data_IF_726868528337
#
_entry.id   IF_726868528337
#
_cell.length_a   1.000
_cell.length_b   1.000
_cell.length_c   1.000
_cell.angle_alpha   90.00
_cell.angle_beta   90.00
_cell.angle_gamma   90.00
#
_symmetry.space_group_name_H-M   'P 1'
#
loop_
_entity.id
_entity.type
_entity.pdbx_description
1 polymer ?
#
# COMPACT_ATOMS: atom_id res chain seq x y z
N UNK A 1 -7.76 14.58 9.97
CA UNK A 1 -6.74 14.60 11.11
C UNK A 1 -5.53 14.22 11.05
N UNK A 2 -4.44 15.00 11.76
CA UNK A 2 -3.02 14.35 11.80
C UNK A 2 -2.60 14.80 13.25
N UNK A 3 -1.71 13.94 13.62
CA UNK A 3 -1.04 14.11 15.21
C UNK A 3 -0.23 15.34 15.05
N UNK A 4 0.24 15.60 14.20
CA UNK A 4 1.16 17.11 13.84
C UNK A 4 -0.08 18.21 13.52
N UNK A 5 -0.19 19.30 14.56
CA UNK A 5 -1.14 20.20 14.33
C UNK A 5 -0.89 21.31 13.33
N UNK A 6 0.05 20.96 12.52
CA UNK A 6 0.41 22.19 11.11
C UNK A 6 0.02 21.24 10.26
N UNK A 7 -0.26 19.91 10.23
CA UNK A 7 -0.75 19.37 8.90
C UNK A 7 -2.34 19.03 8.97
N UNK A 8 -2.98 19.47 10.76
CA UNK A 8 -4.46 19.07 10.57
C UNK A 8 -5.23 20.06 10.58
N UNK A 9 -6.09 19.91 9.80
CA UNK A 9 -6.98 20.83 9.41
C UNK A 9 -8.39 20.95 10.18
N UNK A 10 -8.42 19.65 10.92
CA UNK A 10 -9.81 19.24 11.73
C UNK A 10 -9.57 18.53 12.49
N UNK A 11 -10.47 18.59 13.86
CA UNK A 11 -10.50 17.45 14.73
C UNK A 11 -10.84 15.70 14.85
N UNK A 12 -9.99 15.33 15.17
CA UNK A 12 -10.43 13.81 15.70
C UNK A 12 -12.15 13.75 15.61
N UNK A 13 -12.47 14.50 16.08
CA UNK A 13 -13.98 14.61 16.70
C UNK A 13 -14.96 14.63 15.07
N UNK A 14 -14.81 15.71 14.49
CA UNK A 14 -15.17 15.98 13.01
C UNK A 14 -14.68 14.68 12.15
N UNK A 15 -13.35 14.34 12.31
CA UNK A 15 -12.92 12.92 11.41
C UNK A 15 -13.91 11.68 11.34
N UNK A 16 -14.33 11.23 12.62
CA UNK A 16 -15.75 10.84 13.04
C UNK A 16 -17.03 11.02 12.85
N UNK A 17 -16.99 12.22 12.37
CA UNK A 17 -18.60 12.48 11.89
C UNK A 17 -18.43 12.04 10.65
N UNK A 18 -17.55 11.67 9.68
CA UNK A 18 -17.61 11.60 8.59
C UNK A 18 -18.78 10.31 8.02
N UNK A 19 -18.54 10.05 6.68
CA UNK A 19 -19.05 8.42 6.21
C UNK A 19 -18.00 7.66 6.33
N UNK A 20 -17.10 7.97 5.74
CA UNK A 20 -15.52 7.69 5.63
C UNK A 20 -14.50 8.12 5.97
N UNK A 21 -13.48 7.04 6.71
CA UNK A 21 -12.38 7.50 7.58
C UNK A 21 -11.00 6.52 6.59
N UNK A 22 -9.98 7.55 6.07
CA UNK A 22 -9.16 6.63 5.72
C UNK A 22 -8.15 6.98 6.76
N UNK A 23 -7.17 5.30 6.95
CA UNK A 23 -6.49 5.25 7.62
C UNK A 23 -5.57 5.12 7.36
N UNK A 24 -4.07 6.24 7.60
CA UNK A 24 -2.85 5.95 6.78
C UNK A 24 -1.71 6.36 7.77
N UNK A 25 -1.90 5.50 9.22
CA UNK A 25 -0.79 5.79 10.13
C UNK A 25 0.30 4.71 9.55
N UNK A 26 1.28 5.20 9.93
CA UNK A 26 2.95 4.34 10.19
C UNK A 26 3.12 2.95 10.62
N UNK A 27 3.26 2.15 9.92
CA UNK A 27 3.10 0.79 10.91
C UNK A 27 5.31 0.19 10.83
N UNK A 28 5.63 0.51 11.20
CA UNK A 28 7.08 0.31 11.60
C UNK A 28 7.57 -1.16 12.15
N UNK A 29 8.57 -1.25 12.21
CA UNK A 29 8.90 -2.68 12.50
C UNK A 29 9.89 -2.64 13.55
N UNK A 30 9.35 -3.35 14.93
CA UNK A 30 10.26 -3.49 15.57
C UNK A 30 11.66 -3.81 15.23
N UNK A 31 12.90 -4.04 16.62
CA UNK A 31 14.17 -4.24 16.27
C UNK A 31 13.61 -5.99 15.84
N UNK A 32 13.20 -6.88 16.48
CA UNK A 32 12.51 -8.09 16.34
C UNK A 32 12.34 -8.29 15.38
N UNK A 33 11.89 -7.67 14.19
CA UNK A 33 11.10 -7.94 12.36
C UNK A 33 9.37 -8.14 12.51
N UNK A 34 9.29 -7.76 14.09
CA UNK A 34 7.59 -7.89 13.94
C UNK A 34 6.84 -6.37 13.86
N UNK A 35 6.07 -6.58 13.31
CA UNK A 35 5.46 -5.08 12.88
C UNK A 35 4.81 -4.32 14.39
N UNK A 36 5.13 -3.20 14.35
CA UNK A 36 4.15 -2.72 15.08
C UNK A 36 3.34 -1.39 14.76
N UNK A 37 2.17 -2.34 15.24
CA UNK A 37 0.32 -1.86 14.87
C UNK A 37 -0.08 -1.02 16.11
N UNK A 38 0.73 -0.32 16.80
CA UNK A 38 0.35 0.29 18.20
C UNK A 38 -0.39 1.84 17.44
N UNK A 39 0.01 2.41 16.42
CA UNK A 39 -0.74 3.82 15.89
C UNK A 39 -2.06 2.96 15.11
N UNK A 40 -1.98 1.73 14.41
CA UNK A 40 -3.44 1.97 13.61
C UNK A 40 -4.20 1.42 15.44
N UNK A 41 -3.64 0.96 16.18
CA UNK A 41 -4.72 0.52 17.45
C UNK A 41 -5.09 1.27 18.14
N UNK A 42 -4.69 2.71 18.11
CA UNK A 42 -4.61 3.45 18.95
C UNK A 42 -5.68 4.09 17.80
N UNK A 43 -5.61 4.78 16.53
CA UNK A 43 -6.94 5.77 15.57
C UNK A 43 -7.92 4.45 15.98
N UNK A 44 -8.56 2.64 16.21
CA UNK A 44 -9.60 2.72 16.48
C UNK A 44 -9.68 2.40 17.76
N UNK A 45 -9.08 2.46 18.79
CA UNK A 45 -9.59 2.74 20.21
C UNK A 45 -10.33 3.73 20.66
N UNK A 46 -10.18 4.79 20.05
CA UNK A 46 -10.83 6.29 19.68
C UNK A 46 -12.12 6.51 18.31
N UNK A 47 -12.38 5.28 17.96
CA UNK A 47 -13.07 5.37 16.88
C UNK A 47 -14.58 5.03 17.02
N UNK A 48 -15.40 5.32 16.58
CA UNK A 48 -17.18 4.99 16.70
C UNK A 48 -17.49 4.11 15.36
N UNK A 49 -18.81 4.04 15.36
CA UNK A 49 -19.42 2.97 14.74
C UNK A 49 -19.72 3.60 13.33
N UNK A 50 -19.98 4.75 13.34
CA UNK A 50 -20.54 5.54 12.00
C UNK A 50 -19.53 5.24 10.89
N UNK A 51 -18.45 5.35 10.36
CA UNK A 51 -18.22 5.62 9.70
C UNK A 51 -17.72 4.02 8.87
N UNK A 52 -17.43 3.77 7.95
CA UNK A 52 -16.53 2.65 7.02
C UNK A 52 -14.86 3.36 7.10
N UNK A 53 -14.01 2.74 8.01
CA UNK A 53 -12.76 2.33 8.05
C UNK A 53 -11.81 2.14 7.09
N UNK A 54 -11.18 2.95 5.80
CA UNK A 54 -10.20 2.21 5.11
C UNK A 54 -9.07 2.26 5.51
N UNK A 55 -8.43 1.23 6.03
CA UNK A 55 -7.32 1.26 6.30
C UNK A 55 -6.49 0.97 4.89
N UNK A 56 -5.08 1.95 5.22
CA UNK A 56 -4.77 2.35 4.26
C UNK A 56 -2.40 2.10 4.09
N UNK A 57 -2.72 1.56 6.03
CA UNK A 57 -1.47 1.48 6.25
C UNK A 57 -1.33 -0.28 5.96
N UNK A 58 0.52 -0.21 5.64
CA UNK A 58 0.64 -1.92 5.15
C UNK A 58 0.45 -2.62 6.36
N UNK A 59 -0.17 -3.67 6.71
CA UNK A 59 -0.15 -4.51 7.27
C UNK A 59 -0.35 -6.11 7.35
N UNK A 60 0.35 -7.01 8.13
CA UNK A 60 0.47 -8.43 7.48
C UNK A 60 -0.96 -8.99 7.36
N UNK A 61 -1.35 -9.74 6.59
CA UNK A 61 -2.48 -10.80 6.20
C UNK A 61 -3.04 -11.20 7.26
N UNK A 62 -4.30 -11.16 7.45
CA UNK A 62 -4.97 -11.35 8.75
C UNK A 62 -5.13 -10.38 10.03
N UNK A 63 -4.45 -9.46 9.64
CA UNK A 63 -4.52 -8.06 10.57
C UNK A 63 -6.02 -7.34 10.54
N UNK A 64 -6.70 -7.17 9.58
CA UNK A 64 -8.31 -6.42 9.64
C UNK A 64 -9.08 -7.49 9.75
N UNK A 65 -8.58 -8.67 9.64
CA UNK A 65 -9.76 -9.59 10.66
C UNK A 65 -9.64 -9.74 11.70
N UNK A 66 -8.46 -9.32 12.53
CA UNK A 66 -8.48 -9.24 14.00
C UNK A 66 -8.76 -7.88 14.66
N UNK A 67 -8.68 -6.95 13.85
CA UNK A 67 -9.11 -5.57 14.07
C UNK A 67 -10.97 -5.63 14.15
N UNK A 68 -11.00 -6.63 13.16
CA UNK A 68 -12.57 -6.14 13.29
C UNK A 68 -13.61 -7.14 13.82
N UNK A 69 -12.37 -8.01 14.74
CA UNK A 69 -12.72 -8.91 15.62
C UNK A 69 -12.70 -8.19 17.09
N UNK A 70 -11.90 -7.53 17.20
CA UNK A 70 -11.43 -6.98 18.68
C UNK A 70 -12.50 -5.36 18.35
N UNK A 71 -12.87 -5.39 17.71
CA UNK A 71 -13.61 -3.84 17.93
C UNK A 71 -14.69 -3.93 16.57
N UNK A 72 -15.80 -5.01 17.22
CA UNK A 72 -16.65 -5.57 16.62
C UNK A 72 -18.02 -4.38 15.81
N UNK A 73 -17.89 -3.15 16.57
CA UNK A 73 -18.79 -2.53 16.39
C UNK A 73 -18.39 -1.61 14.88
N UNK A 74 -16.79 -1.30 14.61
CA UNK A 74 -16.33 -0.39 13.64
C UNK A 74 -16.71 -1.60 12.28
N UNK A 75 -16.67 -0.97 11.52
CA UNK A 75 -16.89 -1.14 9.56
C UNK A 75 -15.11 -0.99 9.36
N UNK A 76 -14.43 -2.03 9.19
CA UNK A 76 -13.17 -2.23 8.56
C UNK A 76 -12.97 -2.80 7.27
N UNK A 77 -12.48 -2.04 6.39
CA UNK A 77 -11.90 -2.48 5.39
C UNK A 77 -10.81 -2.38 5.00
N UNK A 78 -9.77 -3.08 4.25
CA UNK A 78 -8.66 -3.06 3.81
C UNK A 78 -8.76 -2.35 2.02
N UNK A 79 -7.72 -1.30 2.04
CA UNK A 79 -7.15 -0.78 0.54
C UNK A 79 -6.22 -0.81 0.44
N UNK A 80 -4.99 -1.22 0.20
CA UNK A 80 -3.32 -1.22 0.02
C UNK A 80 -3.21 -0.02 -0.86
N UNK A 81 -2.04 0.42 -0.61
CA UNK A 81 -1.69 1.73 -1.71
C UNK A 81 -0.51 1.03 -2.43
N UNK A 82 -0.14 1.18 -3.87
CA UNK A 82 1.39 1.05 -4.77
C UNK A 82 1.77 1.99 -5.07
N UNK A 83 1.81 2.72 -4.22
CA UNK A 83 2.53 4.81 -4.91
C UNK A 83 4.01 4.10 -4.46
N UNK A 84 4.65 5.30 -5.19
CA UNK A 84 6.04 5.28 -5.52
C UNK A 84 6.26 6.91 -4.66
N UNK A 85 6.73 6.46 -3.26
CA UNK A 85 6.70 8.01 -2.75
C UNK A 85 7.17 9.30 -3.10
N UNK A 86 8.08 9.56 -4.50
CA UNK A 86 8.51 10.53 -5.08
C UNK A 86 7.37 10.95 -6.38
N UNK A 87 6.68 10.06 -6.04
CA UNK A 87 5.38 10.34 -7.69
C UNK A 87 4.64 9.63 -7.28
N UNK A 88 4.18 9.84 -5.47
CA UNK A 88 2.63 9.34 -5.29
C UNK A 88 1.48 10.24 -5.58
N UNK A 89 1.40 11.74 -6.08
CA UNK A 89 0.10 11.71 -6.52
C UNK A 89 -0.19 11.56 -8.04
N UNK A 90 0.66 11.50 -8.74
CA UNK A 90 0.53 11.14 -10.12
C UNK A 90 0.33 9.67 -10.16
N UNK A 91 1.16 8.92 -9.37
CA UNK A 91 0.78 7.61 -8.84
C UNK A 91 -0.72 7.20 -8.68
N UNK A 92 -1.19 7.85 -7.51
CA UNK A 92 -2.47 7.47 -7.34
C UNK A 92 -3.87 8.27 -8.23
N UNK A 93 -3.38 9.31 -9.14
CA UNK A 93 -3.97 9.36 -10.71
C UNK A 93 -3.88 8.31 -11.84
N UNK A 94 -2.52 8.08 -11.71
CA UNK A 94 -2.58 6.92 -12.95
C UNK A 94 -2.74 5.71 -12.43
N UNK A 95 -2.48 5.42 -11.16
CA UNK A 95 -3.11 3.68 -10.88
C UNK A 95 -4.43 3.40 -12.10
N UNK A 96 -4.21 1.76 -12.42
CA UNK A 96 -4.92 1.16 -13.08
C UNK A 96 -5.77 0.16 -12.24
N UNK A 97 -5.43 0.23 -10.84
CA UNK A 97 -6.38 -0.96 -9.95
C UNK A 97 -6.21 0.35 -8.76
N UNK A 98 -7.77 -0.51 -8.27
CA UNK A 98 -7.98 -0.21 -6.43
C UNK A 98 -8.58 -1.60 -5.75
N UNK A 99 -7.94 -2.12 -4.81
CA UNK A 99 -7.88 -2.97 -4.58
C UNK A 99 -8.67 -2.48 -2.79
N UNK A 100 -10.03 -3.75 -2.75
CA UNK A 100 -10.88 -3.65 -1.65
C UNK A 100 -10.84 -4.86 -0.75
N UNK A 101 -10.30 -4.96 0.46
CA UNK A 101 -10.07 -6.21 1.05
C UNK A 101 -11.55 -5.57 2.13
N UNK A 102 -12.68 -6.80 2.43
CA UNK A 102 -13.10 -6.94 3.71
C UNK A 102 -14.88 -7.72 3.21
N UNK A 103 -15.38 -7.58 4.49
CA UNK A 103 -16.77 -8.02 4.51
C UNK A 103 -17.72 -7.21 2.83
N UNK A 104 -18.24 -7.66 1.75
CA UNK A 104 -18.84 -7.71 0.73
C UNK A 104 -19.24 -6.67 0.87
N UNK A 105 -20.53 -6.44 1.68
CA UNK A 105 -21.05 -5.26 2.12
C UNK A 105 -20.64 -3.64 2.16
N UNK A 106 -19.19 -4.15 3.22
CA UNK A 106 -18.13 -3.14 3.16
C UNK A 106 -17.76 -2.37 2.16
N UNK A 107 -17.24 -3.49 1.40
CA UNK A 107 -16.35 -3.18 0.31
C UNK A 107 -16.97 -2.43 -0.44
N UNK A 108 -17.82 -3.23 -1.01
CA UNK A 108 -18.98 -2.70 -1.93
C UNK A 108 -19.75 -0.84 -1.97
N UNK A 109 -19.72 -0.59 -0.48
CA UNK A 109 -20.00 0.67 -0.17
C UNK A 109 -18.98 1.34 -0.24
N UNK A 110 -17.45 0.84 0.15
CA UNK A 110 -16.25 1.44 -0.07
C UNK A 110 -15.83 2.26 -1.19
N UNK A 111 -16.10 1.35 -2.05
CA UNK A 111 -15.82 1.12 -4.27
C UNK A 111 -17.02 2.32 -4.64
N UNK A 112 -18.21 2.71 -3.65
CA UNK A 112 -18.63 4.22 -4.80
C UNK A 112 -17.87 5.81 -4.55
N UNK A 113 -16.96 5.76 -3.30
CA UNK A 113 -16.34 6.64 -2.68
C UNK A 113 -15.21 6.72 -3.79
N UNK A 114 -14.44 5.66 -4.29
CA UNK A 114 -13.23 5.32 -5.33
C UNK A 114 -14.00 5.67 -6.40
N UNK A 115 -15.44 5.24 -6.72
CA UNK A 115 -15.97 5.29 -8.37
C UNK A 115 -16.10 6.79 -8.62
N UNK A 116 -16.61 7.76 -7.47
CA UNK A 116 -16.95 8.92 -7.45
C UNK A 116 -15.75 9.93 -8.04
N UNK A 117 -14.43 9.54 -7.66
CA UNK A 117 -13.42 10.12 -8.00
C UNK A 117 -12.59 9.71 -9.63
N UNK A 118 -12.37 8.31 -9.24
CA UNK A 118 -11.77 7.57 -10.37
C UNK A 118 -12.69 6.23 -11.25
N UNK A 119 -13.08 7.58 -12.02
CA UNK A 119 -13.88 7.19 -13.57
C UNK A 119 -13.10 5.94 -14.29
N UNK A 120 -13.41 4.91 -14.71
CA UNK A 120 -13.18 3.97 -15.15
C UNK A 120 -11.62 2.82 -15.04
N UNK A 121 -11.78 3.13 -13.21
CA UNK A 121 -10.54 2.19 -12.47
C UNK A 121 -11.12 0.73 -12.47
N UNK A 122 -10.14 -0.30 -12.41
CA UNK A 122 -10.97 -1.53 -12.18
C UNK A 122 -10.49 -1.77 -10.46
N UNK A 123 -11.81 -1.46 -9.85
CA UNK A 123 -11.90 -2.45 -8.79
C UNK A 123 -12.10 -3.84 -8.52
N UNK A 124 -11.25 -3.94 -7.73
CA UNK A 124 -11.08 -5.05 -7.23
C UNK A 124 -11.90 -5.43 -5.87
N UNK A 125 -12.55 -6.19 -5.59
CA UNK A 125 -12.70 -6.37 -4.28
C UNK A 125 -12.63 -7.99 -4.11
N UNK A 126 -12.45 -8.33 -2.90
CA UNK A 126 -11.89 -9.52 -2.07
C UNK A 126 -11.43 -9.66 -0.71
N UNK A 127 -11.19 -10.85 -0.08
CA UNK A 127 -11.26 -10.84 1.55
C UNK A 127 -9.67 -9.32 2.14
N UNK A 128 -10.20 -9.53 2.99
CA UNK A 128 -9.07 -8.96 3.95
C UNK A 128 -7.30 -9.35 3.82
N UNK A 129 -7.78 -10.77 3.68
CA UNK A 129 -6.08 -11.48 4.10
C UNK A 129 -5.85 -11.67 2.77
N UNK A 130 -6.73 -11.83 1.25
CA UNK A 130 -6.17 -11.69 0.14
C UNK A 130 -5.92 -10.31 -0.43
N UNK A 131 -6.22 -9.22 -0.12
CA UNK A 131 -5.97 -7.58 -0.21
C UNK A 131 -4.62 -7.34 0.29
N UNK A 132 -4.66 -7.75 1.62
CA UNK A 132 -3.64 -7.31 2.38
C UNK A 132 -2.19 -8.05 1.81
N UNK A 133 -2.22 -9.57 1.87
CA UNK A 133 -1.23 -10.85 0.80
C UNK A 133 -0.82 -9.77 -0.40
N UNK A 134 -2.04 -9.34 -1.10
CA UNK A 134 -1.50 -8.48 -2.48
C UNK A 134 -0.59 -7.30 -2.26
N UNK A 135 -0.52 -6.79 -1.57
CA UNK A 135 0.17 -5.93 -1.28
C UNK A 135 2.02 -6.13 -0.82
N UNK A 136 1.75 -7.43 -0.17
CA UNK A 136 3.39 -8.28 -0.02
C UNK A 136 3.89 -8.79 -0.94
N UNK A 137 2.65 -9.55 -1.57
CA UNK A 137 3.86 -10.15 -3.27
C UNK A 137 4.34 -8.76 -3.70
N UNK A 138 3.49 -7.74 -3.53
CA UNK A 138 3.32 -6.52 -4.82
C UNK A 138 5.22 -5.89 -4.17
N UNK A 139 5.32 -5.83 -3.04
CA UNK A 139 6.41 -5.17 -2.15
C UNK A 139 7.96 -6.03 -2.56
N UNK A 140 7.62 -7.34 -2.17
CA UNK A 140 8.24 -8.28 -2.12
C UNK A 140 9.03 -9.12 -3.58
N UNK A 141 7.67 -8.59 -4.33
CA UNK A 141 8.48 -8.99 -5.73
C UNK A 141 10.03 -7.95 -6.36
N UNK A 142 9.27 -6.75 -5.88
CA UNK A 142 9.70 -5.51 -6.37
C UNK A 142 11.37 -5.51 -5.51
N UNK A 143 11.37 -5.70 -4.65
CA UNK A 143 12.70 -5.71 -3.79
C UNK A 143 13.36 -6.63 -3.99
N UNK A 144 12.58 -8.00 -4.53
CA UNK A 144 13.66 -8.69 -4.91
C UNK A 144 14.37 -8.67 -6.47
N UNK A 145 13.23 -7.89 -7.54
CA UNK A 145 13.69 -7.46 -8.54
C UNK A 145 15.16 -6.69 -8.76
N UNK A 146 15.16 -5.57 -7.45
CA UNK A 146 15.84 -4.57 -7.45
C UNK A 146 17.37 -5.23 -6.46
N UNK A 147 17.55 -6.23 -5.80
CA UNK A 147 18.37 -7.59 -5.26
C UNK A 147 19.12 -7.42 -6.57
N UNK A 148 18.00 -8.53 -7.02
CA UNK A 148 18.89 -9.39 -8.89
C UNK A 148 19.30 -8.40 -9.49
N UNK A 149 19.24 -7.63 -9.63
CA UNK A 149 19.66 -6.61 -10.65
C UNK A 149 21.06 -5.64 -10.20
N UNK A 150 20.98 -5.74 -9.07
CA UNK A 150 22.41 -5.25 -8.63
C UNK A 150 23.26 -6.37 -8.47
N UNK A 151 23.05 -7.54 -8.03
CA UNK A 151 23.93 -9.09 -8.60
C UNK A 151 24.05 -8.58 -10.11
N UNK A 152 23.28 -8.30 -10.67
CA UNK A 152 23.79 -8.30 -12.22
C UNK A 152 24.87 -7.29 -12.60
N UNK A 153 24.65 -6.04 -11.67
CA UNK A 153 25.44 -4.78 -11.94
C UNK A 153 26.43 -5.34 -11.67
N UNK A 154 26.71 -5.52 -10.19
CA UNK A 154 28.41 -6.19 -9.98
C UNK A 154 29.14 -7.09 -10.76
N UNK A 155 28.47 -8.58 -11.49
CA UNK A 155 29.10 -9.05 -12.28
C UNK A 155 29.50 -8.27 -13.62
N UNK A 156 28.42 -7.70 -14.33
CA UNK A 156 28.37 -6.85 -15.49
C UNK A 156 29.80 -5.95 -15.17
N UNK A 157 30.10 -5.69 -14.04
CA UNK A 157 31.26 -4.66 -14.08
C UNK A 157 32.29 -5.94 -13.45
N UNK A 158 32.43 -6.36 -13.08
CA UNK A 158 33.38 -7.70 -13.23
C UNK A 158 33.96 -8.21 -14.05
N UNK A 159 33.32 -8.51 -14.60
CA UNK A 159 33.49 -8.83 -16.16
C UNK A 159 33.95 -7.97 -17.60
N UNK A 160 33.41 -6.75 -16.92
CA UNK A 160 34.34 -5.61 -18.12
C UNK A 160 32.65 -5.78 -19.02
N UNK A 161 31.79 -5.74 -18.77
CA UNK A 161 30.30 -6.01 -19.77
C UNK A 161 29.88 -4.48 -19.76
N UNK A 162 29.09 -4.16 -20.97
CA UNK A 162 28.65 -3.05 -21.21
C UNK A 162 27.11 -2.93 -20.45
N UNK A 163 26.67 -2.06 -18.93
CA UNK A 163 25.90 -2.41 -18.26
C UNK A 163 24.57 -1.78 -19.45
N UNK A 164 24.65 -0.91 -19.68
CA UNK A 164 23.22 -0.33 -20.69
C UNK A 164 22.81 -1.31 -21.82
N UNK A 165 23.95 -2.23 -22.84
CA UNK A 165 23.42 -2.53 -23.44
C UNK A 165 22.81 -3.99 -22.94
N UNK A 166 23.35 -4.21 -21.86
CA UNK A 166 23.04 -5.24 -21.02
C UNK A 166 21.31 -5.61 -20.98
N UNK A 167 21.57 -4.18 -20.08
CA UNK A 167 19.89 -3.50 -19.84
C UNK A 167 18.92 -3.99 -20.73
N UNK A 168 19.47 -2.71 -21.76
CA UNK A 168 18.51 -3.06 -22.73
C UNK A 168 18.37 -4.23 -23.57
N UNK A 169 19.20 -5.15 -23.70
CA UNK A 169 18.73 -6.43 -24.45
C UNK A 169 17.99 -7.04 -23.08
N UNK A 170 18.11 -7.29 -21.71
CA UNK A 170 17.34 -7.78 -21.50
C UNK A 170 15.96 -7.25 -21.00
N UNK A 171 15.71 -6.31 -21.55
CA UNK A 171 14.12 -5.68 -21.19
C UNK A 171 13.30 -5.67 -22.18
N UNK A 172 14.32 -5.94 -23.72
CA UNK A 172 13.27 -6.21 -24.58
C UNK A 172 12.73 -7.55 -24.73
N UNK A 173 12.94 -8.44 -23.70
CA UNK A 173 12.11 -9.17 -23.72
C UNK A 173 10.97 -8.72 -22.57
N UNK A 174 9.42 -8.57 -23.50
CA UNK A 174 8.29 -8.53 -23.23
C UNK A 174 7.85 -8.95 -21.69
N UNK A 175 8.16 -10.11 -21.32
CA UNK A 175 7.82 -10.83 -19.49
C UNK A 175 8.77 -9.78 -18.82
N UNK A 176 9.70 -9.32 -19.07
CA UNK A 176 10.28 -8.96 -17.67
C UNK A 176 10.10 -7.77 -17.30
N UNK A 177 9.19 -6.69 -17.98
CA UNK A 177 8.68 -5.54 -17.94
C UNK A 177 9.93 -4.21 -17.14
N UNK A 178 10.00 -2.93 -17.41
CA UNK A 178 10.77 -2.08 -17.27
C UNK A 178 11.16 -1.61 -15.76
N UNK A 179 10.13 -1.82 -14.65
CA UNK A 179 9.90 -1.09 -14.15
C UNK A 179 11.10 -2.08 -13.39
N UNK A 180 11.94 -1.34 -11.54
CA UNK A 180 12.62 -1.86 -10.67
C UNK A 180 14.08 -2.32 -11.35
N UNK A 181 14.77 -1.53 -13.12
CA UNK A 181 15.68 -2.54 -13.23
C UNK A 181 17.22 -1.71 -13.28
N UNK A 182 16.67 -0.42 -12.97
CA UNK A 182 17.77 0.91 -12.96
C UNK A 182 18.50 0.25 -11.45
N UNK A 183 19.75 0.63 -11.72
CA UNK A 183 21.29 0.43 -10.96
C UNK A 183 22.18 1.29 -10.75
N UNK A 184 22.12 2.49 -10.19
CA UNK A 184 21.45 1.96 -8.79
C UNK A 184 19.95 2.69 -8.69
N UNK A 185 19.26 2.00 -7.88
CA UNK A 185 17.65 2.56 -7.77
C UNK A 185 17.06 3.99 -8.10
N UNK A 186 16.07 4.36 -7.96
CA UNK A 186 15.72 5.92 -8.10
C UNK A 186 16.45 6.73 -6.82
N UNK A 187 16.23 5.76 -5.58
CA UNK A 187 16.87 6.26 -4.60
C UNK A 187 17.97 5.98 -3.97
N UNK A 188 18.52 5.25 -4.85
CA UNK A 188 20.24 5.27 -4.45
C UNK A 188 20.81 4.04 -3.74
N UNK A 189 19.92 2.92 -4.37
CA UNK A 189 19.62 1.84 -3.42
C UNK A 189 20.34 0.27 -4.31
#
# INVERSE_FOLDING_TARGET
YDVDPLKSTHTLNETHNSDFVFVCVPTPMYPDGNQNLEFVKEVFKYANEKPIYILKSTVLPGTTEKLNETYEQLKIVFSPEFLTERTSKLDMLTQNRIILGGKKSLTSNARKIYELRFKNKNIIETDSKTSELIKYMNNTFFATKVSIMNEFKLICDKIGANWEDALNGFSSDGRVGDSHLNVPGHDGQ
#
